data_IF_932549067878
#
_entry.id   IF_932549067878
#
_cell.length_a   1.000
_cell.length_b   1.000
_cell.length_c   1.000
_cell.angle_alpha   90.00
_cell.angle_beta   90.00
_cell.angle_gamma   90.00
#
_symmetry.space_group_name_H-M   'P 1'
#
loop_
_entity.id
_entity.type
_entity.pdbx_description
1 polymer ?
#
# COMPACT_ATOMS: atom_id res chain seq x y z
N UNK A 1 -19.89 -4.00 7.41
CA UNK A 1 -19.70 -5.36 6.27
C UNK A 1 -19.60 -4.45 4.92
N UNK A 2 -20.82 -4.53 4.07
CA UNK A 2 -20.13 -3.65 3.39
C UNK A 2 -19.45 -2.85 2.76
N UNK A 3 -19.68 -1.58 3.84
CA UNK A 3 -18.40 -0.46 3.28
C UNK A 3 -16.59 -1.18 3.36
N UNK A 4 -16.48 -2.44 4.02
CA UNK A 4 -15.00 -2.82 4.44
C UNK A 4 -14.62 -3.34 2.81
N UNK A 5 -15.87 -4.73 2.78
CA UNK A 5 -15.79 -4.68 0.86
C UNK A 5 -15.48 -3.91 -0.17
N UNK A 6 -16.28 -2.97 -0.09
CA UNK A 6 -16.08 -1.57 -1.05
C UNK A 6 -14.90 -1.03 -0.90
N UNK A 7 -14.35 -1.03 0.05
CA UNK A 7 -13.08 -0.13 0.32
C UNK A 7 -11.96 -1.33 -0.51
N UNK A 8 -11.76 -2.96 -0.29
CA UNK A 8 -10.65 -3.17 -0.43
C UNK A 8 -10.98 -3.63 -1.55
N UNK A 9 -11.82 -3.82 -2.83
CA UNK A 9 -11.94 -3.89 -4.05
C UNK A 9 -11.03 -3.23 -4.79
N UNK A 10 -10.72 -1.54 -4.72
CA UNK A 10 -10.13 -1.01 -5.37
C UNK A 10 -8.30 -1.24 -5.11
N UNK A 11 -7.93 -1.24 -3.84
CA UNK A 11 -6.61 -1.55 -3.39
C UNK A 11 -5.94 -3.05 -4.22
N UNK A 12 -7.25 -4.10 -3.95
CA UNK A 12 -6.56 -5.15 -4.44
C UNK A 12 -6.78 -5.40 -5.95
N UNK A 13 -7.55 -4.45 -6.84
CA UNK A 13 -7.11 -4.40 -8.73
C UNK A 13 -6.07 -3.64 -8.47
N UNK A 14 -5.64 -2.38 -7.15
CA UNK A 14 -4.25 -1.77 -7.34
C UNK A 14 -3.12 -2.96 -7.51
N UNK A 15 -2.98 -3.83 -5.87
CA UNK A 15 -1.94 -4.59 -5.62
C UNK A 15 -1.77 -5.43 -7.19
N UNK A 16 -3.05 -6.03 -7.62
CA UNK A 16 -2.64 -7.51 -8.44
C UNK A 16 -2.03 -6.61 -9.71
N UNK A 17 -2.64 -5.60 -10.36
CA UNK A 17 -1.75 -4.55 -11.66
C UNK A 17 -0.34 -4.42 -11.06
N UNK A 18 -0.37 -3.88 -10.40
CA UNK A 18 1.26 -3.43 -9.83
C UNK A 18 2.38 -4.45 -9.29
N UNK A 19 1.75 -5.98 -8.92
CA UNK A 19 2.52 -7.31 -9.04
C UNK A 19 3.11 -7.58 -10.63
N UNK A 20 1.67 -7.32 -11.58
CA UNK A 20 1.71 -7.82 -12.79
C UNK A 20 2.92 -7.04 -13.33
N UNK A 21 3.14 -5.69 -13.59
CA UNK A 21 3.94 -4.61 -13.70
C UNK A 21 5.37 -5.11 -13.64
N UNK A 22 5.44 -5.03 -12.21
CA UNK A 22 6.89 -5.50 -11.30
C UNK A 22 7.15 -6.68 -11.74
N UNK A 23 6.29 -7.87 -12.03
CA UNK A 23 7.06 -9.18 -12.35
C UNK A 23 7.71 -8.97 -13.92
N UNK A 24 6.99 -8.32 -14.69
CA UNK A 24 7.13 -8.12 -16.45
C UNK A 24 8.60 -7.36 -16.28
N UNK A 25 8.47 -6.55 -15.31
CA UNK A 25 10.14 -5.40 -15.23
C UNK A 25 11.38 -6.22 -15.13
N UNK A 26 10.90 -7.46 -13.91
CA UNK A 26 11.76 -8.22 -13.60
C UNK A 26 12.46 -9.61 -14.15
N UNK A 27 11.55 -10.05 -15.29
CA UNK A 27 11.31 -10.81 -16.02
C UNK A 27 12.31 -10.40 -17.49
N UNK A 28 12.53 -9.70 -17.77
CA UNK A 28 13.39 -8.95 -18.70
C UNK A 28 14.75 -8.28 -18.05
N UNK A 29 15.24 -8.28 -17.29
CA UNK A 29 16.62 -7.98 -16.14
C UNK A 29 17.66 -9.50 -16.61
N UNK A 30 18.53 -9.05 -17.26
CA UNK A 30 19.65 -9.71 -17.71
C UNK A 30 19.90 -11.19 -16.90
N UNK A 31 20.08 -10.90 -15.49
CA UNK A 31 20.32 -11.91 -14.65
C UNK A 31 19.64 -13.41 -14.43
N UNK A 32 17.94 -13.06 -15.01
CA UNK A 32 16.94 -13.63 -15.43
C UNK A 32 17.48 -14.66 -16.30
N UNK A 33 18.14 -14.12 -17.83
CA UNK A 33 18.05 -14.40 -18.96
C UNK A 33 19.44 -15.66 -18.85
N UNK A 34 20.17 -14.81 -17.93
CA UNK A 34 21.76 -16.12 -17.48
C UNK A 34 21.41 -17.22 -16.47
N UNK A 35 20.24 -16.98 -15.97
CA UNK A 35 19.57 -17.80 -14.85
C UNK A 35 19.11 -19.08 -15.79
N UNK A 36 18.18 -18.85 -16.46
CA UNK A 36 17.69 -19.82 -17.96
C UNK A 36 18.48 -20.46 -18.79
N UNK A 37 19.53 -19.48 -19.06
CA UNK A 37 20.89 -20.09 -19.68
C UNK A 37 21.64 -21.31 -19.62
N UNK A 38 21.84 -21.47 -17.89
CA UNK A 38 22.56 -22.05 -16.88
C UNK A 38 21.34 -23.53 -16.65
N UNK A 39 20.16 -23.22 -17.15
CA UNK A 39 19.40 -24.32 -17.29
C UNK A 39 18.55 -24.67 -15.79
N UNK A 40 18.41 -23.69 -14.87
CA UNK A 40 17.72 -23.44 -13.64
C UNK A 40 15.95 -23.66 -14.51
N UNK A 41 14.91 -24.38 -13.49
CA UNK A 41 13.81 -24.59 -13.76
C UNK A 41 13.43 -23.05 -13.79
N UNK A 42 12.41 -22.79 -14.31
CA UNK A 42 11.46 -21.75 -14.72
C UNK A 42 10.85 -21.73 -12.79
N UNK A 43 10.15 -21.93 -11.94
CA UNK A 43 9.91 -22.22 -10.55
C UNK A 43 10.82 -21.80 -9.93
N UNK A 44 11.64 -22.20 -9.82
CA UNK A 44 13.01 -22.12 -9.00
C UNK A 44 13.11 -20.43 -9.49
N UNK A 45 13.65 -20.10 -10.51
CA UNK A 45 13.24 -18.71 -10.86
C UNK A 45 12.60 -17.92 -10.09
N UNK A 46 11.28 -18.10 -9.96
CA UNK A 46 10.02 -17.45 -9.78
C UNK A 46 10.13 -17.47 -8.52
N UNK A 47 10.31 -18.64 -7.60
CA UNK A 47 9.98 -18.31 -6.35
C UNK A 47 11.26 -17.71 -5.63
N UNK A 48 12.23 -17.57 -6.16
CA UNK A 48 13.47 -17.90 -5.45
C UNK A 48 13.87 -15.85 -5.84
N UNK A 49 13.76 -15.69 -6.76
CA UNK A 49 14.45 -15.04 -7.66
C UNK A 49 13.30 -13.29 -7.76
N UNK A 50 12.29 -14.40 -8.59
CA UNK A 50 11.40 -12.91 -8.59
C UNK A 50 10.27 -12.15 -7.51
N UNK A 51 10.10 -13.35 -7.19
CA UNK A 51 8.99 -13.10 -5.63
C UNK A 51 9.78 -12.22 -4.47
N UNK A 52 10.97 -12.63 -4.10
CA UNK A 52 12.01 -12.23 -3.36
C UNK A 52 12.04 -10.79 -3.54
N UNK A 53 12.43 -10.39 -5.32
CA UNK A 53 12.49 -9.06 -5.54
C UNK A 53 11.42 -7.98 -5.53
N UNK A 54 10.47 -8.59 -5.79
CA UNK A 54 8.69 -7.80 -6.21
C UNK A 54 8.35 -7.60 -5.38
N UNK A 55 8.68 -8.60 -3.45
CA UNK A 55 8.28 -8.26 -2.40
C UNK A 55 8.91 -7.27 -1.90
N UNK A 56 10.04 -6.53 -2.40
CA UNK A 56 11.21 -5.56 -2.19
C UNK A 56 10.68 -4.33 -2.46
N UNK A 57 10.19 -4.35 -3.94
CA UNK A 57 9.93 -3.33 -5.23
C UNK A 57 8.32 -3.00 -4.07
N UNK A 58 7.64 -4.00 -3.89
CA UNK A 58 5.93 -3.53 -3.40
C UNK A 58 5.99 -3.04 -2.24
N UNK A 59 7.25 -3.16 -1.75
CA UNK A 59 7.03 -2.50 -0.36
C UNK A 59 7.41 -1.23 -0.37
N UNK A 60 8.39 -0.58 -1.37
CA UNK A 60 8.29 0.85 -1.59
C UNK A 60 6.90 1.55 -2.43
N UNK A 61 5.84 0.74 -3.01
CA UNK A 61 4.21 1.38 -3.17
C UNK A 61 3.49 1.24 -1.60
N UNK A 62 3.92 0.72 -0.83
CA UNK A 62 3.02 0.68 0.43
C UNK A 62 2.60 2.12 1.32
N UNK A 63 3.07 3.25 0.50
CA UNK A 63 2.90 4.60 1.49
C UNK A 63 1.64 5.11 0.29
N UNK A 64 1.50 4.84 -0.86
CA UNK A 64 0.88 5.22 -1.85
C UNK A 64 -0.66 4.57 -1.76
N UNK A 65 -0.13 2.89 -1.63
CA UNK A 65 -1.59 2.29 -1.17
C UNK A 65 -2.30 2.55 -0.50
N UNK A 66 -1.43 3.08 0.97
CA UNK A 66 -2.14 3.75 2.30
C UNK A 66 -2.97 5.66 1.76
N UNK A 67 -2.17 6.33 1.45
CA UNK A 67 -2.70 7.13 0.72
C UNK A 67 -4.07 6.90 0.22
N UNK A 68 -4.23 6.39 -0.58
CA UNK A 68 -5.45 5.63 -1.47
C UNK A 68 -6.42 4.77 -0.90
N UNK A 69 -6.19 4.21 0.67
CA UNK A 69 -7.32 3.46 1.53
C UNK A 69 -7.64 4.87 1.91
N UNK A 70 -7.07 5.80 2.56
CA UNK A 70 -7.50 7.03 3.53
C UNK A 70 -8.35 7.97 2.35
N UNK A 71 -7.86 8.18 0.72
CA UNK A 71 -8.64 9.03 0.00
C UNK A 71 -10.22 8.09 0.15
N UNK A 72 -10.04 6.84 -0.30
CA UNK A 72 -11.55 6.61 -0.36
C UNK A 72 -12.28 6.04 0.92
N UNK A 73 -11.69 6.04 1.91
CA UNK A 73 -12.07 6.16 3.36
C UNK A 73 -13.73 7.41 3.35
N UNK A 74 -13.03 8.41 2.53
CA UNK A 74 -13.82 9.88 2.67
C UNK A 74 -15.11 9.87 2.28
N UNK A 75 -15.28 9.15 0.80
CA UNK A 75 -16.01 8.78 -0.08
C UNK A 75 -16.97 8.02 0.60
N UNK A 76 -16.98 6.83 1.44
CA UNK A 76 -17.09 5.78 2.22
C UNK A 76 -17.81 6.38 3.08
N UNK A 77 -17.66 7.24 3.73
CA UNK A 77 -18.22 8.08 4.95
C UNK A 77 -19.35 8.62 4.72
N UNK A 78 -19.18 9.38 3.50
CA UNK A 78 -20.28 9.93 3.14
C UNK A 78 -21.78 8.93 2.03
N UNK A 79 -21.89 7.90 1.49
CA UNK A 79 -22.00 6.81 0.82
C UNK A 79 -22.81 6.38 2.18
N UNK A 80 -21.93 5.68 3.16
CA UNK A 80 -22.66 5.07 4.12
C UNK A 80 -23.24 5.58 5.09
N UNK A 81 -23.33 6.90 4.83
CA UNK A 81 -23.44 7.56 6.47
C UNK A 81 -22.48 8.06 7.48
N UNK A 82 -21.61 7.30 7.92
CA UNK A 82 -20.70 6.95 8.51
C UNK A 82 -20.10 8.14 9.45
N UNK A 83 -19.95 8.26 10.73
CA UNK A 83 -19.39 9.28 11.77
C UNK A 83 -17.74 9.03 11.52
N UNK A 84 -17.58 9.75 10.56
CA UNK A 84 -15.90 9.61 10.21
C UNK A 84 -15.15 10.93 10.51
N UNK A 85 -14.55 10.93 9.91
CA UNK A 85 -13.48 12.36 9.56
C UNK A 85 -14.18 13.88 9.10
N UNK A 86 -14.52 13.04 8.12
CA UNK A 86 -15.87 14.37 7.06
C UNK A 86 -16.79 15.25 8.53
N UNK A 87 -17.24 14.29 9.51
CA UNK A 87 -18.16 14.93 10.87
C UNK A 87 -17.15 15.53 11.48
N UNK A 88 -16.23 14.74 11.65
CA UNK A 88 -15.52 16.11 12.63
C UNK A 88 -14.66 16.85 11.90
N UNK A 89 -14.59 17.30 10.76
CA UNK A 89 -14.18 18.59 10.25
C UNK A 89 -15.82 19.23 10.35
N UNK A 90 -16.86 18.94 10.40
CA UNK A 90 -17.92 19.64 10.49
C UNK A 90 -18.86 20.05 11.47
N UNK A 91 -18.36 19.20 12.40
CA UNK A 91 -18.37 19.38 14.31
C UNK A 91 -18.48 20.85 14.36
N UNK A 92 -19.13 21.20 15.37
CA UNK A 92 -19.44 22.65 15.99
C UNK A 92 -18.73 22.57 16.92
N UNK A 93 -17.55 21.59 17.03
CA UNK A 93 -16.73 21.75 17.86
C UNK A 93 -15.44 23.07 18.04
N UNK A 94 -15.17 23.61 19.11
CA UNK A 94 -13.89 24.42 19.35
C UNK A 94 -12.72 23.96 18.54
N UNK A 95 -12.05 24.84 17.56
CA UNK A 95 -11.17 24.93 16.28
C UNK A 95 -10.23 23.86 17.37
N UNK A 96 -9.68 24.21 18.28
CA UNK A 96 -8.54 23.02 18.97
C UNK A 96 -8.65 22.12 18.94
N UNK A 97 -10.18 22.01 19.68
CA UNK A 97 -10.90 20.47 19.90
C UNK A 97 -10.64 19.40 18.58
N UNK A 98 -10.51 20.12 17.21
CA UNK A 98 -10.76 19.92 16.05
C UNK A 98 -10.02 19.37 15.55
N UNK A 99 -8.60 20.60 15.58
CA UNK A 99 -7.14 20.12 15.11
C UNK A 99 -6.85 18.69 16.00
N UNK A 100 -6.89 18.91 17.90
CA UNK A 100 -6.09 17.26 18.48
C UNK A 100 -7.16 16.43 17.86
N UNK A 101 -8.48 16.18 17.49
CA UNK A 101 -9.07 15.49 16.79
C UNK A 101 -8.49 14.41 15.82
N UNK A 102 -7.69 15.89 14.75
CA UNK A 102 -7.66 15.12 13.51
C UNK A 102 -6.44 15.26 13.20
N UNK A 103 -5.70 15.70 14.51
CA UNK A 103 -3.72 15.05 14.63
C UNK A 103 -3.68 13.57 15.47
N UNK A 104 -4.71 13.59 16.28
CA UNK A 104 -4.70 12.44 16.82
C UNK A 104 -4.99 10.69 15.15
N UNK A 105 -5.54 11.40 14.53
CA UNK A 105 -6.28 10.15 13.28
C UNK A 105 -4.65 10.30 12.17
N UNK A 106 -4.09 11.98 12.11
CA UNK A 106 -3.26 12.01 11.33
C UNK A 106 -1.58 11.62 11.78
N UNK A 107 -1.44 11.42 13.29
CA UNK A 107 -0.21 11.22 13.43
C UNK A 107 0.06 10.02 13.30
N UNK A 108 -0.77 8.82 13.94
CA UNK A 108 -0.22 6.99 14.05
C UNK A 108 -0.51 6.68 12.17
N UNK A 109 -1.28 7.77 11.33
CA UNK A 109 -0.33 7.22 9.90
C UNK A 109 0.63 7.08 9.52
N UNK A 110 0.94 8.91 9.41
CA UNK A 110 2.49 9.23 9.72
C UNK A 110 3.47 8.64 10.05
N UNK A 111 3.17 7.87 11.34
CA UNK A 111 4.02 7.10 12.21
C UNK A 111 4.11 5.78 11.19
N UNK A 112 2.90 5.35 10.68
CA UNK A 112 2.72 4.08 10.09
C UNK A 112 3.88 4.09 8.79
N UNK A 113 3.32 4.99 7.98
CA UNK A 113 4.17 5.54 6.85
C UNK A 113 5.62 5.44 6.82
N UNK A 114 6.18 5.51 7.89
CA UNK A 114 7.40 6.39 7.93
C UNK A 114 8.10 4.95 8.64
N UNK A 115 7.37 4.14 9.45
CA UNK A 115 7.71 2.69 9.54
C UNK A 115 8.14 1.85 9.29
N UNK A 116 6.81 1.94 7.73
CA UNK A 116 7.35 1.14 6.68
C UNK A 116 8.45 1.21 6.16
N UNK A 117 8.63 2.97 5.75
CA UNK A 117 9.81 3.30 5.00
C UNK A 117 11.17 2.54 5.68
N UNK A 118 11.28 3.01 7.28
CA UNK A 118 12.56 2.31 7.87
C UNK A 118 12.55 0.81 7.65
N UNK A 119 11.71 0.15 7.89
CA UNK A 119 11.90 -0.84 7.56
C UNK A 119 12.39 -1.29 6.26
N UNK A 120 11.80 -0.62 5.79
CA UNK A 120 12.72 -1.31 3.80
C UNK A 120 14.35 -0.50 3.44
N UNK A 121 14.68 0.40 4.49
CA UNK A 121 15.80 1.28 4.56
C UNK A 121 16.41 0.14 5.18
N UNK A 122 16.17 -0.39 6.53
CA UNK A 122 17.26 -1.28 6.93
C UNK A 122 17.15 -2.61 6.30
N UNK A 123 16.47 -2.87 4.88
CA UNK A 123 16.43 -4.41 4.65
C UNK A 123 17.76 -4.35 3.61
N UNK A 124 17.64 -2.90 2.77
CA UNK A 124 19.10 -2.32 2.08
C UNK A 124 20.90 -2.27 3.01
N UNK A 125 20.72 -2.05 3.89
CA UNK A 125 21.64 -2.72 4.90
C UNK A 125 22.38 -4.02 5.31
#
# INVERSE_FOLDING_TARGET
>A
MLPVITLSIVPAIYLFRLQLVLSQSEIEKDYITFARSKGLSNSYIVFHHLLKNTISELSIHLPFIMLLLFSQMIILEYLFNLNGIIQILLSEQPAATRAALLMLIAFPLFAAVKGVKLFIKKAHF
#
